data_IF_716219293129
#
_entry.id   IF_716219293129
#
_cell.length_a   1.000
_cell.length_b   1.000
_cell.length_c   1.000
_cell.angle_alpha   90.00
_cell.angle_beta   90.00
_cell.angle_gamma   90.00
#
_symmetry.space_group_name_H-M   'P 1'
#
loop_
_entity.id
_entity.type
_entity.pdbx_description
1 polymer ?
#
# COMPACT_ATOMS: atom_id res chain seq x y z
N UNK A 1 8.05 1.59 -13.96
CA UNK A 1 8.20 0.93 -12.34
C UNK A 1 7.62 -0.27 -12.36
N UNK A 2 8.08 -1.40 -12.31
CA UNK A 2 7.01 -2.35 -11.91
C UNK A 2 7.06 -2.57 -10.41
N UNK A 3 5.81 -3.18 -10.34
CA UNK A 3 5.65 -3.04 -8.53
C UNK A 3 4.62 -4.73 -8.69
N UNK A 4 5.36 -5.06 -6.62
CA UNK A 4 5.18 -6.46 -6.48
C UNK A 4 4.13 -6.43 -6.05
N UNK A 5 2.82 -7.69 -6.93
CA UNK A 5 1.63 -7.76 -6.66
C UNK A 5 1.60 -9.61 -6.10
N UNK A 6 0.64 -9.81 -5.31
CA UNK A 6 0.54 -10.63 -4.73
C UNK A 6 -1.15 -11.54 -5.46
N UNK A 7 -1.17 -12.81 -5.21
CA UNK A 7 -2.05 -13.59 -5.61
C UNK A 7 -2.92 -14.50 -4.60
N UNK A 8 -3.92 -14.18 -4.55
CA UNK A 8 -5.31 -13.88 -3.38
C UNK A 8 -6.65 -14.61 -4.26
N UNK A 9 -7.23 -15.79 -3.58
CA UNK A 9 -8.37 -16.20 -4.48
C UNK A 9 -8.70 -15.67 -6.11
N UNK A 10 -7.42 -16.01 -6.97
CA UNK A 10 -7.67 -15.35 -8.12
C UNK A 10 -7.57 -14.03 -8.74
N UNK A 11 -7.56 -13.04 -7.53
CA UNK A 11 -7.31 -11.96 -7.62
C UNK A 11 -6.37 -11.77 -7.67
N UNK A 12 -5.89 -10.24 -8.16
CA UNK A 12 -4.47 -10.03 -8.06
C UNK A 12 -4.59 -8.67 -6.59
N UNK A 13 -3.39 -8.74 -5.81
CA UNK A 13 -3.61 -7.66 -4.34
C UNK A 13 -2.15 -7.14 -4.40
N UNK A 14 -2.38 -5.99 -3.97
CA UNK A 14 -1.55 -5.34 -4.18
C UNK A 14 -1.00 -5.08 -2.12
N UNK A 15 0.12 -5.69 -1.74
CA UNK A 15 0.55 -5.32 -0.91
C UNK A 15 1.45 -3.58 -0.54
N UNK A 16 0.61 -3.35 1.15
CA UNK A 16 1.06 -1.66 0.93
C UNK A 16 1.05 -1.88 2.74
N UNK A 17 2.70 -1.42 2.37
CA UNK A 17 3.14 -1.44 3.79
C UNK A 17 2.86 -0.21 4.80
N UNK A 18 2.74 0.27 5.99
CA UNK A 18 3.04 1.17 6.61
C UNK A 18 4.21 2.04 7.37
N UNK A 19 5.21 0.71 7.38
CA UNK A 19 6.53 1.19 7.41
C UNK A 19 7.67 0.12 6.41
N UNK A 20 8.65 1.09 5.83
CA UNK A 20 9.78 0.53 5.24
C UNK A 20 9.92 -1.08 5.85
N UNK A 21 10.43 -0.82 7.26
CA UNK A 21 10.94 -2.24 8.02
C UNK A 21 9.86 -3.23 7.55
N UNK A 22 8.67 -3.20 7.75
CA UNK A 22 7.65 -4.70 7.43
C UNK A 22 7.85 -4.99 5.55
N UNK A 23 8.02 -3.83 5.17
CA UNK A 23 7.85 -4.32 3.23
C UNK A 23 9.00 -5.00 3.28
N UNK A 24 10.54 -4.74 3.57
CA UNK A 24 11.57 -5.20 3.86
C UNK A 24 11.36 -7.16 4.35
N UNK A 25 11.34 -7.06 5.46
CA UNK A 25 10.99 -8.12 6.13
C UNK A 25 10.09 -8.95 5.29
N UNK A 26 9.03 -8.45 5.00
CA UNK A 26 7.99 -9.36 3.84
C UNK A 26 8.63 -9.74 2.72
N UNK A 27 9.49 -9.22 2.37
CA UNK A 27 10.32 -9.42 1.31
C UNK A 27 11.56 -10.60 1.02
N UNK A 28 12.47 -10.18 2.22
CA UNK A 28 13.07 -11.18 2.91
C UNK A 28 12.66 -12.92 3.56
N UNK A 29 11.52 -12.62 4.02
CA UNK A 29 10.80 -13.69 4.67
C UNK A 29 10.22 -14.80 3.72
N UNK A 30 9.14 -13.93 2.58
CA UNK A 30 8.41 -14.08 1.69
C UNK A 30 9.07 -15.14 0.63
N UNK A 31 10.26 -15.11 0.26
CA UNK A 31 11.07 -15.76 -1.40
C UNK A 31 10.65 -15.09 -2.55
N UNK A 32 10.05 -13.67 -2.26
CA UNK A 32 9.55 -12.95 -3.54
C UNK A 32 11.00 -12.69 -4.94
N UNK A 33 12.06 -13.15 -4.02
CA UNK A 33 13.09 -13.02 -4.75
C UNK A 33 14.47 -12.21 -4.51
N UNK A 34 15.45 -12.15 -4.86
CA UNK A 34 16.46 -10.89 -4.73
C UNK A 34 16.47 -9.76 -5.19
N UNK A 35 15.51 -9.71 -6.55
CA UNK A 35 15.37 -8.63 -7.38
C UNK A 35 14.30 -7.29 -7.20
N UNK A 36 13.40 -7.60 -5.89
CA UNK A 36 12.67 -6.41 -5.60
C UNK A 36 13.36 -5.82 -4.42
N UNK A 37 12.66 -4.18 -4.43
CA UNK A 37 13.69 -3.63 -3.86
C UNK A 37 12.29 -2.54 -2.82
N UNK A 38 12.54 -2.13 -2.12
CA UNK A 38 11.45 -1.66 -1.01
C UNK A 38 11.56 0.32 -1.92
N UNK A 39 10.62 0.61 -1.69
CA UNK A 39 11.25 2.03 -2.48
C UNK A 39 9.39 3.02 -1.21
N UNK A 40 9.82 3.44 -0.39
CA UNK A 40 9.22 4.68 0.01
C UNK A 40 8.23 5.76 -0.87
N UNK A 41 7.08 5.57 -0.77
CA UNK A 41 5.63 6.53 -1.63
C UNK A 41 5.36 7.29 -0.72
N UNK A 42 5.23 8.70 -1.00
CA UNK A 42 4.49 9.41 0.34
C UNK A 42 2.32 9.35 -0.52
N UNK A 43 1.73 9.07 0.39
CA UNK A 43 0.10 9.03 -0.01
C UNK A 43 -0.16 9.28 -1.53
N UNK A 44 0.78 10.60 -2.20
CA UNK A 44 0.75 11.28 -3.45
C UNK A 44 0.62 10.33 -4.59
N UNK A 45 1.72 9.98 -4.10
CA UNK A 45 2.56 8.88 -5.39
C UNK A 45 2.31 7.63 -5.25
N UNK A 46 1.22 6.85 -4.11
CA UNK A 46 0.77 5.58 -3.94
C UNK A 46 -0.51 5.51 -4.95
N UNK A 47 -1.29 6.94 -4.49
CA UNK A 47 -2.82 7.09 -5.66
C UNK A 47 -1.62 6.94 -6.94
N UNK A 48 -0.80 7.41 -7.23
CA UNK A 48 -0.52 7.48 -8.84
C UNK A 48 -0.23 6.03 -9.28
N UNK A 49 0.16 5.32 -8.93
CA UNK A 49 0.87 4.27 -9.05
C UNK A 49 -0.29 2.79 -9.08
N UNK A 50 -1.91 3.36 -7.85
CA UNK A 50 -2.81 2.40 -8.03
C UNK A 50 -3.83 2.81 -9.44
N UNK A 51 -3.42 4.28 -9.70
CA UNK A 51 -3.91 4.55 -11.20
C UNK A 51 -3.19 4.67 -12.38
N UNK A 52 -2.13 3.75 -12.13
CA UNK A 52 -0.66 3.66 -13.37
C UNK A 52 -0.38 2.21 -13.64
N UNK A 53 0.40 1.77 -12.48
CA UNK A 53 1.40 0.22 -13.31
C UNK A 53 0.21 -0.23 -12.77
N UNK A 54 -0.39 -0.11 -11.36
CA UNK A 54 -1.69 -0.97 -10.62
C UNK A 54 -2.75 -0.72 -10.68
N UNK A 55 -3.24 -0.12 -12.08
CA UNK A 55 -4.89 -0.08 -12.69
C UNK A 55 -5.89 -1.20 -12.65
N UNK A 56 -5.12 -1.93 -12.87
CA UNK A 56 -5.98 -3.29 -12.95
C UNK A 56 -5.91 -4.56 -11.40
N UNK A 57 -5.54 -3.75 -10.69
CA UNK A 57 -5.73 -4.43 -9.66
C UNK A 57 -6.72 -3.74 -8.75
N UNK A 58 -7.49 -5.24 -8.07
CA UNK A 58 -8.60 -5.29 -7.34
C UNK A 58 -8.52 -5.03 -6.28
N UNK A 59 -7.66 -5.22 -5.29
CA UNK A 59 -7.17 -5.48 -4.28
C UNK A 59 -6.51 -5.13 -3.46
N UNK A 60 -6.16 -4.32 -2.52
CA UNK A 60 -4.82 -4.02 -1.17
C UNK A 60 -4.97 -4.67 0.15
N UNK A 61 -3.61 -5.14 0.28
CA UNK A 61 -3.84 -5.63 1.14
C UNK A 61 -3.19 -4.97 2.54
N UNK A 62 -3.04 -4.76 3.43
CA UNK A 62 -2.27 -3.56 4.38
C UNK A 62 -1.18 -4.69 5.51
N UNK A 63 -0.08 -4.12 5.44
CA UNK A 63 0.95 -4.86 6.01
C UNK A 63 0.49 -6.46 6.14
N UNK A 64 0.55 -6.78 5.33
CA UNK A 64 0.94 -8.18 5.18
C UNK A 64 1.93 -9.56 5.70
N UNK A 65 2.02 -10.24 6.49
CA UNK A 65 3.00 -10.91 6.88
C UNK A 65 2.84 -12.23 5.89
N UNK A 66 4.12 -12.72 5.47
CA UNK A 66 4.74 -13.81 4.46
C UNK A 66 3.61 -14.76 4.84
N UNK A 67 3.59 -15.38 6.48
CA UNK A 67 2.94 -16.11 6.97
C UNK A 67 1.47 -16.18 6.43
N UNK A 68 0.90 -15.43 6.17
CA UNK A 68 -0.42 -14.84 5.53
C UNK A 68 -0.59 -15.38 4.59
N UNK A 69 0.53 -14.83 3.34
CA UNK A 69 0.36 -15.60 2.01
C UNK A 69 0.45 -16.94 2.02
N UNK A 70 1.52 -17.57 2.66
CA UNK A 70 1.68 -19.17 2.74
C UNK A 70 0.58 -19.53 3.21
N UNK A 71 -0.31 -19.32 4.14
CA UNK A 71 -1.40 -19.84 4.61
C UNK A 71 -2.62 -19.26 4.03
N UNK A 72 -2.64 -18.69 2.75
CA UNK A 72 -3.60 -18.27 2.44
C UNK A 72 -4.37 -17.19 2.80
N UNK A 73 -4.59 -16.73 3.73
CA UNK A 73 -4.91 -16.06 5.16
C UNK A 73 -4.93 -14.53 4.62
N UNK A 74 -4.68 -13.89 3.58
CA UNK A 74 -4.07 -12.58 3.49
C UNK A 74 -5.47 -11.78 3.02
N UNK A 75 -6.63 -12.51 2.73
CA UNK A 75 -8.22 -11.87 3.15
C UNK A 75 -8.41 -11.29 4.15
N UNK A 76 -7.96 -11.36 5.42
CA UNK A 76 -8.36 -10.44 6.51
C UNK A 76 -7.79 -9.25 6.95
N UNK A 77 -6.60 -8.91 5.79
CA UNK A 77 -5.95 -8.09 5.93
C UNK A 77 -5.99 -6.85 4.50
N UNK A 78 -7.04 -7.77 4.02
CA UNK A 78 -7.10 -7.25 2.01
C UNK A 78 -8.76 -6.43 2.22
N UNK A 79 -8.40 -5.00 1.83
CA UNK A 79 -9.67 -4.53 1.03
C UNK A 79 -10.02 -4.05 -0.38
N UNK A 80 -10.73 -3.70 -0.99
CA UNK A 80 -11.18 -3.33 -2.10
C UNK A 80 -10.23 -2.08 -2.59
N UNK A 81 -9.54 -2.22 -3.68
CA UNK A 81 -9.00 -0.39 -3.92
C UNK A 81 -9.28 0.21 -4.15
N UNK A 82 -10.84 0.71 -4.51
CA UNK A 82 -11.63 1.51 -4.64
C UNK A 82 -12.26 2.23 -2.77
N UNK A 83 -12.52 1.69 -1.92
CA UNK A 83 -12.31 1.80 -0.62
C UNK A 83 -11.21 2.28 -0.20
N UNK A 84 -10.05 1.70 -0.19
CA UNK A 84 -8.56 1.91 0.22
C UNK A 84 -8.36 3.70 -0.65
N UNK A 85 -8.82 3.67 -2.08
CA UNK A 85 -8.48 4.99 -2.44
C UNK A 85 -8.89 5.80 -1.65
N UNK A 86 -10.11 5.98 -1.34
CA UNK A 86 -11.48 6.92 -0.56
C UNK A 86 -10.80 7.53 0.80
N UNK A 87 -10.18 6.22 1.51
CA UNK A 87 -9.62 6.33 2.59
C UNK A 87 -8.62 7.14 3.00
N UNK A 88 -7.67 6.47 1.39
CA UNK A 88 -5.86 7.67 1.23
C UNK A 88 -6.07 8.89 0.84
N UNK A 89 -6.93 9.36 0.05
CA UNK A 89 -8.03 10.83 -0.37
C UNK A 89 -8.25 11.44 0.88
N UNK A 90 -9.02 11.15 1.66
CA UNK A 90 -9.61 11.43 2.84
C UNK A 90 -8.55 11.33 3.62
N UNK A 91 -7.47 10.46 4.05
CA UNK A 91 -6.74 10.81 4.58
C UNK A 91 -5.39 12.27 4.17
N UNK A 92 -5.11 12.34 3.24
CA UNK A 92 -4.96 13.43 2.38
C UNK A 92 -5.28 14.87 2.72
N UNK A 93 -6.53 14.88 2.73
CA UNK A 93 -7.91 15.90 3.05
C UNK A 93 -7.41 16.47 4.98
N UNK A 94 -7.43 15.52 5.24
CA UNK A 94 -7.21 16.03 6.69
C UNK A 94 -5.68 16.41 6.97
N UNK A 95 -4.37 15.82 6.51
CA UNK A 95 -3.52 16.29 6.59
C UNK A 95 -2.94 17.64 5.86
N UNK A 96 -3.53 18.00 4.54
CA UNK A 96 -3.65 19.57 4.38
C UNK A 96 -4.49 20.56 4.76
N UNK A 97 -5.73 19.97 5.88
CA UNK A 97 -6.60 20.88 6.26
C UNK A 97 -5.76 21.19 7.91
N UNK A 98 -4.75 20.76 8.63
CA UNK A 98 -3.87 21.18 9.71
C UNK A 98 -2.40 21.41 9.47
N UNK A 99 -2.62 21.67 7.82
CA UNK A 99 -1.42 23.06 7.80
C UNK A 99 -1.34 24.57 8.33
N UNK A 100 -0.23 25.26 8.99
CA UNK A 100 -0.18 25.92 9.86
C UNK A 100 -0.92 27.03 9.99
N UNK A 101 -1.97 27.17 10.66
CA UNK A 101 -2.24 28.68 10.95
C UNK A 101 -1.48 29.49 10.80
N UNK A 102 -1.40 30.22 9.90
CA UNK A 102 -0.50 31.86 9.44
C UNK A 102 -1.36 32.81 10.57
N UNK A 103 -1.38 32.57 11.84
CA UNK A 103 -2.06 33.70 12.87
C UNK A 103 -0.42 35.10 12.31
N UNK A 104 -1.24 35.58 11.23
CA UNK A 104 -1.17 37.36 11.71
C UNK A 104 -1.31 37.61 12.45
N UNK A 105 -0.71 38.60 13.10
CA UNK A 105 -0.86 39.82 14.29
C UNK A 105 0.13 40.22 14.65
N UNK A 106 1.31 41.04 13.97
CA UNK A 106 0.58 42.41 13.92
C UNK A 106 1.96 42.92 14.75
#
# INVERSE_FOLDING_TARGET
MEVHTLYHDGEETLPVFSHAEEAEMFLRLGQAGDEWRVTEIRAGGLISVLYGPCACVKEVALDPLPEMVARGTVGLVTFARDRFMDHLASARRRSRSSGPDRARSS
#
